data_IF_772361673883
#
_entry.id   IF_772361673883
#
_cell.length_a   1.000
_cell.length_b   1.000
_cell.length_c   1.000
_cell.angle_alpha   90.00
_cell.angle_beta   90.00
_cell.angle_gamma   90.00
#
_symmetry.space_group_name_H-M   'P 1'
#
loop_
_entity.id
_entity.type
_entity.pdbx_description
1 polymer ?
#
# COMPACT_ATOMS: atom_id res chain seq x y z
N UNK A 1 2.97 -3.72 -11.65
CA UNK A 1 2.18 -2.97 -10.95
C UNK A 1 1.98 -4.08 -9.63
N UNK A 2 1.64 -3.40 -8.43
CA UNK A 2 1.52 -3.72 -7.03
C UNK A 2 0.59 -5.07 -6.86
N UNK A 3 1.45 -6.27 -6.71
CA UNK A 3 0.54 -7.13 -6.52
C UNK A 3 -0.54 -7.23 -5.33
N UNK A 4 -0.28 -6.56 -4.11
CA UNK A 4 -1.07 -6.62 -3.37
C UNK A 4 -2.21 -5.75 -3.59
N UNK A 5 -2.14 -4.22 -3.96
CA UNK A 5 -2.83 -3.67 -4.43
C UNK A 5 -4.25 -4.38 -5.28
N UNK A 6 -3.82 -5.21 -6.13
CA UNK A 6 -4.47 -5.95 -7.43
C UNK A 6 -5.35 -6.73 -6.76
N UNK A 7 -4.86 -7.48 -5.66
CA UNK A 7 -5.05 -8.39 -4.56
C UNK A 7 -6.21 -8.24 -4.26
N UNK A 8 -6.37 -6.71 -3.82
CA UNK A 8 -7.02 -6.36 -2.82
C UNK A 8 -8.65 -5.47 -3.31
N UNK A 9 -7.99 -5.34 -5.41
CA UNK A 9 -9.02 -4.73 -6.51
C UNK A 9 -9.66 -6.31 -6.73
N UNK A 10 -9.31 -7.16 -6.71
CA UNK A 10 -9.82 -8.51 -7.04
C UNK A 10 -10.75 -9.07 -5.87
N UNK A 11 -10.62 -9.07 -4.85
CA UNK A 11 -11.63 -8.89 -3.61
C UNK A 11 -13.04 -8.34 -3.27
N UNK A 12 -12.97 -7.41 -4.37
CA UNK A 12 -14.57 -7.22 -5.20
C UNK A 12 -15.74 -7.99 -5.64
N UNK A 13 -14.27 -8.81 -6.72
CA UNK A 13 -15.11 -10.08 -6.99
C UNK A 13 -15.39 -11.66 -6.25
N UNK A 14 -15.17 -11.27 -5.07
CA UNK A 14 -15.45 -12.82 -3.85
C UNK A 14 -14.10 -12.34 -3.15
N UNK A 15 -13.81 -13.92 -2.53
CA UNK A 15 -12.81 -13.80 -2.15
C UNK A 15 -10.90 -13.46 -2.76
N UNK A 16 -10.30 -12.61 -1.72
CA UNK A 16 -8.58 -12.00 -2.65
C UNK A 16 -8.33 -13.59 -2.74
N UNK A 17 -6.73 -13.48 -3.88
CA UNK A 17 -6.25 -14.35 -4.08
C UNK A 17 -4.78 -14.25 -3.41
N UNK A 18 -4.81 -13.28 -1.67
CA UNK A 18 -3.75 -14.03 -1.57
C UNK A 18 -3.90 -12.95 0.20
N UNK A 19 -3.32 -11.84 0.48
CA UNK A 19 -3.58 -11.14 1.79
C UNK A 19 -5.19 -10.69 1.87
N UNK A 20 -5.76 -10.76 0.99
CA UNK A 20 -6.82 -10.02 1.11
C UNK A 20 -8.17 -11.67 1.06
N UNK A 21 -7.60 -12.32 0.89
CA UNK A 21 -8.52 -13.92 1.07
C UNK A 21 -9.65 -14.18 1.78
N UNK A 22 -10.57 -14.13 1.33
CA UNK A 22 -11.90 -14.18 2.84
C UNK A 22 -12.19 -13.14 3.24
N UNK A 23 -11.17 -11.72 3.58
CA UNK A 23 -11.49 -10.37 4.79
C UNK A 23 -12.61 -9.69 3.54
N UNK A 24 -13.98 -10.03 4.32
CA UNK A 24 -14.98 -9.69 4.13
C UNK A 24 -15.34 -7.83 4.40
N UNK A 25 -14.61 -7.17 5.02
CA UNK A 25 -14.68 -5.91 4.81
C UNK A 25 -13.35 -5.36 3.69
N UNK A 26 -12.05 -5.85 3.29
CA UNK A 26 -11.59 -5.23 2.28
C UNK A 26 -12.23 -5.62 1.01
N UNK A 27 -13.17 -6.88 0.96
CA UNK A 27 -14.18 -7.11 0.02
C UNK A 27 -15.27 -5.96 0.08
N UNK A 28 -15.90 -5.90 0.82
CA UNK A 28 -17.03 -4.69 0.73
C UNK A 28 -16.37 -3.18 0.58
N UNK A 29 -14.99 -3.02 1.13
CA UNK A 29 -14.63 -1.55 0.18
C UNK A 29 -13.72 -1.44 -1.02
N UNK A 30 -13.32 -2.70 -1.47
CA UNK A 30 -13.19 -2.60 -2.79
C UNK A 30 -14.35 -2.73 -3.79
N UNK A 31 -15.61 -3.37 -3.49
CA UNK A 31 -16.55 -2.94 -3.74
C UNK A 31 -16.96 -1.47 -3.82
N UNK A 32 -16.97 -1.09 -3.34
CA UNK A 32 -17.07 0.39 -3.22
C UNK A 32 -16.62 1.23 -4.44
N UNK A 33 -15.63 0.82 -5.27
CA UNK A 33 -14.33 1.75 -6.05
C UNK A 33 -15.29 2.11 -7.26
N UNK A 34 -15.33 2.97 -7.90
CA UNK A 34 -15.89 3.26 -8.96
C UNK A 34 -14.84 2.22 -9.99
N UNK A 35 -15.74 2.31 -11.29
CA UNK A 35 -15.13 2.09 -12.53
C UNK A 35 -14.30 3.58 -12.76
N UNK A 36 -14.02 4.51 -12.97
CA UNK A 36 -12.60 5.02 -13.56
C UNK A 36 -11.49 4.91 -11.93
N UNK A 37 -11.69 4.26 -10.93
CA UNK A 37 -10.83 4.21 -9.76
C UNK A 37 -9.87 2.68 -10.05
N UNK A 38 -10.44 2.01 -10.60
CA UNK A 38 -10.11 0.67 -11.55
C UNK A 38 -9.58 0.37 -12.74
N UNK A 39 -10.40 1.63 -13.12
CA UNK A 39 -9.33 1.91 -15.07
C UNK A 39 -7.70 2.63 -14.32
N UNK A 40 -8.05 3.92 -13.49
CA UNK A 40 -6.98 4.57 -13.42
C UNK A 40 -5.53 3.29 -12.69
N UNK A 41 -6.41 2.64 -11.58
CA UNK A 41 -5.24 1.67 -11.01
C UNK A 41 -4.97 0.86 -12.39
N UNK A 42 -5.62 0.19 -13.33
CA UNK A 42 -5.01 -0.63 -14.31
C UNK A 42 -3.99 0.48 -15.07
N UNK A 43 -4.41 1.20 -15.89
CA UNK A 43 -3.83 2.07 -16.77
C UNK A 43 -2.67 2.71 -16.70
N UNK A 44 -2.52 3.07 -15.37
CA UNK A 44 -1.67 4.07 -14.60
C UNK A 44 -1.40 4.01 -13.18
N UNK A 45 -1.27 2.98 -12.63
CA UNK A 45 -0.97 2.41 -11.09
C UNK A 45 -1.44 3.67 -10.20
N UNK A 46 -2.47 3.81 -10.33
CA UNK A 46 -3.04 5.44 -9.05
C UNK A 46 -3.64 4.16 -8.60
N UNK A 47 -3.16 4.53 -6.86
CA UNK A 47 -3.76 3.65 -5.63
C UNK A 47 -5.50 3.95 -5.57
N UNK A 48 -6.36 3.03 -5.59
CA UNK A 48 -7.66 3.66 -5.55
C UNK A 48 -7.84 4.01 -3.91
N UNK A 49 -8.91 5.07 -3.95
CA UNK A 49 -9.39 5.69 -2.59
C UNK A 49 -10.34 4.43 -2.22
N UNK A 50 -10.65 3.89 -2.41
CA UNK A 50 -11.44 2.59 -1.48
C UNK A 50 -10.50 1.60 -0.96
N UNK A 51 -9.29 1.35 -1.74
CA UNK A 51 -7.99 1.33 -0.79
C UNK A 51 -7.34 1.77 0.63
N UNK A 52 -7.30 3.00 0.28
CA UNK A 52 -7.00 4.23 1.18
C UNK A 52 -8.23 4.04 2.22
N UNK A 53 -9.17 4.12 1.56
CA UNK A 53 -10.11 3.97 2.94
C UNK A 53 -10.43 2.98 3.68
N UNK A 54 -10.22 1.60 3.42
CA UNK A 54 -10.10 0.02 3.64
C UNK A 54 -8.76 0.50 4.63
N UNK A 55 -7.77 0.99 4.43
CA UNK A 55 -6.24 1.51 5.46
C UNK A 55 -6.87 2.64 6.80
N UNK A 56 -7.82 3.43 6.51
CA UNK A 56 -7.97 3.80 7.49
C UNK A 56 -8.52 3.20 8.63
N UNK A 57 -9.82 2.39 7.66
CA UNK A 57 -11.24 1.48 8.24
C UNK A 57 -10.28 0.44 9.46
N UNK A 58 -9.61 0.02 8.89
CA UNK A 58 -8.87 -1.39 10.04
C UNK A 58 -7.72 -0.23 10.86
N UNK A 59 -7.36 1.02 10.91
CA UNK A 59 -6.42 1.56 11.70
C UNK A 59 -5.23 1.22 11.22
N UNK A 60 -4.69 1.18 9.70
CA UNK A 60 -3.65 0.67 9.80
C UNK A 60 -2.80 2.12 8.90
N UNK A 61 -3.75 3.04 8.73
CA UNK A 61 -3.38 4.61 8.47
C UNK A 61 -4.30 5.38 9.02
N UNK A 62 -3.44 6.50 9.23
CA UNK A 62 -4.37 7.80 10.16
C UNK A 62 -5.13 8.21 9.08
N UNK A 63 -6.95 8.70 8.75
CA UNK A 63 -7.44 9.46 8.23
C UNK A 63 -7.15 10.67 7.02
N UNK A 64 -5.99 10.90 6.02
CA UNK A 64 -5.75 11.90 5.39
C UNK A 64 -6.63 11.97 4.14
N UNK A 65 -6.51 12.88 3.52
CA UNK A 65 -6.83 14.02 1.84
C UNK A 65 -5.73 13.26 1.41
N UNK A 66 -5.89 11.94 0.13
CA UNK A 66 -4.80 12.70 -0.95
C UNK A 66 -4.94 12.90 -2.29
N UNK A 67 -4.85 13.74 -3.03
CA UNK A 67 -5.46 14.16 -4.61
C UNK A 67 -5.20 12.99 -5.27
N UNK A 68 -5.80 12.59 -6.81
CA UNK A 68 -5.50 11.67 -7.25
C UNK A 68 -4.24 11.55 -7.85
N UNK A 69 -3.24 12.15 -8.51
CA UNK A 69 -2.02 12.38 -8.60
C UNK A 69 -1.08 12.06 -7.76
N UNK A 70 -0.98 12.02 -6.60
CA UNK A 70 -0.28 11.50 -5.30
C UNK A 70 -0.75 10.53 -5.12
N UNK A 71 -1.77 9.29 -5.30
CA UNK A 71 -2.30 8.18 -4.75
C UNK A 71 -1.24 7.49 -5.57
N UNK A 72 0.16 7.39 -4.82
CA UNK A 72 0.79 6.24 -5.60
C UNK A 72 1.05 5.10 -4.61
N UNK A 73 1.87 3.85 -4.66
CA UNK A 73 2.47 2.95 -3.98
C UNK A 73 3.36 3.66 -2.94
N UNK A 74 4.21 4.28 -3.35
CA UNK A 74 4.74 4.66 -2.30
C UNK A 74 4.56 6.24 -1.58
N UNK A 75 2.78 6.70 -1.83
CA UNK A 75 2.63 7.21 -0.75
C UNK A 75 2.25 6.51 0.12
N UNK A 76 1.42 5.65 -0.05
CA UNK A 76 0.85 4.51 1.02
C UNK A 76 2.16 3.79 2.38
N UNK A 77 3.23 3.89 1.25
CA UNK A 77 4.38 3.44 1.85
C UNK A 77 4.54 5.07 2.85
N UNK A 78 4.88 5.69 2.62
CA UNK A 78 5.13 6.38 3.58
C UNK A 78 4.10 6.62 4.99
N UNK A 79 2.80 6.27 4.17
CA UNK A 79 1.80 7.09 5.59
C UNK A 79 1.56 5.07 6.57
N UNK A 80 2.33 4.51 5.75
CA UNK A 80 2.16 2.73 6.87
C UNK A 80 3.83 2.88 7.32
N UNK A 81 4.38 3.60 7.21
CA UNK A 81 5.87 4.13 8.04
C UNK A 81 5.47 4.97 9.22
N UNK A 82 4.49 6.01 8.96
CA UNK A 82 4.60 6.83 9.45
C UNK A 82 3.12 6.43 10.93
N UNK A 83 2.31 5.72 10.53
CA UNK A 83 1.41 4.94 11.16
C UNK A 83 1.94 4.01 12.36
N UNK A 84 1.41 4.19 13.25
CA UNK A 84 1.54 3.59 14.45
C UNK A 84 1.23 1.93 14.69
N UNK A 85 2.27 1.42 14.25
CA UNK A 85 2.58 -0.44 14.42
C UNK A 85 3.52 -0.84 14.95
N UNK A 86 3.19 -1.05 16.26
CA UNK A 86 3.99 -1.92 17.20
C UNK A 86 2.76 -2.39 17.65
N UNK A 87 1.91 -3.39 17.75
CA UNK A 87 1.20 -4.20 18.73
C UNK A 87 2.00 -4.92 19.07
N UNK A 88 1.98 -5.71 20.50
CA UNK A 88 2.94 -6.65 21.30
C UNK A 88 2.16 -7.85 20.84
N UNK A 89 1.14 -8.19 20.25
CA UNK A 89 0.21 -9.16 20.06
C UNK A 89 0.02 -10.09 18.42
N UNK A 90 1.09 -9.39 18.10
CA UNK A 90 0.98 -10.35 16.37
C UNK A 90 1.03 -8.85 14.99
N UNK A 91 1.72 -8.99 13.95
CA UNK A 91 1.47 -8.78 13.05
C UNK A 91 0.49 -7.62 12.90
N UNK A 92 0.78 -6.51 12.50
CA UNK A 92 -0.76 -5.76 12.06
C UNK A 92 -1.14 -5.86 10.38
N UNK A 93 -2.41 -5.71 10.53
CA UNK A 93 -2.52 -5.47 8.23
C UNK A 93 -1.70 -4.62 7.87
N UNK A 94 -1.62 -3.30 8.58
CA UNK A 94 -1.27 -2.22 7.92
C UNK A 94 0.75 -2.99 8.19
N UNK A 95 1.48 -3.66 8.85
CA UNK A 95 2.94 -4.07 8.74
C UNK A 95 2.61 -5.34 7.53
N UNK A 96 1.71 -5.84 7.65
CA UNK A 96 1.65 -7.16 6.46
C UNK A 96 1.46 -6.65 5.06
N UNK A 97 0.94 -5.64 5.38
CA UNK A 97 0.46 -4.61 3.68
C UNK A 97 1.95 -3.83 2.78
N UNK A 98 2.50 -3.37 4.46
CA UNK A 98 4.19 -2.37 4.33
C UNK A 98 4.90 -3.62 3.42
N UNK A 99 5.04 -4.90 4.52
CA UNK A 99 6.10 -5.43 3.61
C UNK A 99 5.69 -6.28 2.35
N UNK A 100 4.71 -6.30 2.22
CA UNK A 100 4.13 -6.60 1.03
C UNK A 100 4.39 -5.80 -0.27
N UNK A 101 4.27 -4.76 -0.10
CA UNK A 101 5.07 -3.27 -0.54
C UNK A 101 5.93 -3.34 -1.25
N UNK A 102 6.71 -3.25 -0.33
CA UNK A 102 7.87 -3.64 -0.38
C UNK A 102 8.41 -4.50 -0.71
N UNK A 103 8.47 -5.98 -0.53
CA UNK A 103 8.68 -7.04 -1.82
C UNK A 103 8.27 -6.85 -3.18
N UNK A 104 7.18 -6.31 -3.44
CA UNK A 104 6.61 -5.72 -4.71
C UNK A 104 7.67 -4.89 -5.06
N UNK A 105 8.13 -3.69 -4.87
CA UNK A 105 8.92 -2.74 -4.94
C UNK A 105 10.58 -3.06 -5.00
N UNK A 106 11.33 -3.69 -4.23
CA UNK A 106 12.77 -4.65 -3.92
C UNK A 106 13.11 -4.57 -5.04
N UNK A 107 12.02 -5.82 -6.24
CA UNK A 107 12.77 -6.42 -7.66
C UNK A 107 13.07 -5.22 -8.53
N UNK A 108 12.80 -4.08 -8.01
CA UNK A 108 12.56 -2.62 -8.69
C UNK A 108 13.85 -1.82 -8.51
N UNK A 109 14.19 -1.87 -7.41
CA UNK A 109 15.09 -0.85 -6.45
C UNK A 109 16.40 -1.41 -6.43
N UNK A 110 16.34 -2.99 -6.83
CA UNK A 110 17.99 -3.62 -6.96
C UNK A 110 18.32 -3.96 -8.56
N UNK A 111 17.74 -3.35 -9.40
CA UNK A 111 18.09 -3.52 -10.92
C UNK A 111 18.49 -1.82 -11.39
N UNK A 112 17.96 -0.78 -10.58
CA UNK A 112 17.70 0.50 -10.47
C UNK A 112 18.66 1.11 -9.77
N UNK A 113 19.60 1.67 -10.09
CA UNK A 113 20.44 2.63 -9.28
C UNK A 113 20.53 2.43 -7.63
N UNK A 114 22.25 2.31 -7.81
CA UNK A 114 23.25 2.61 -6.69
C UNK A 114 22.91 3.96 -6.17
N UNK A 115 22.14 4.70 -6.37
CA UNK A 115 21.79 6.00 -6.48
C UNK A 115 20.97 5.85 -5.72
N UNK A 116 19.59 5.25 -5.37
CA UNK A 116 18.48 5.40 -4.80
C UNK A 116 19.11 4.95 -2.79
N UNK A 117 20.09 3.98 -2.93
CA UNK A 117 20.46 3.93 -1.75
C UNK A 117 21.17 4.96 -0.76
N UNK A 118 21.64 5.90 -1.65
CA UNK A 118 22.48 7.09 -1.27
C UNK A 118 21.32 8.38 -0.72
N UNK A 119 20.15 8.11 -1.66
CA UNK A 119 19.17 9.48 -1.26
C UNK A 119 18.66 8.95 0.08
N UNK A 120 18.29 7.65 0.14
CA UNK A 120 17.64 7.00 1.74
C UNK A 120 18.69 7.59 2.43
N UNK A 121 20.44 7.12 2.62
CA UNK A 121 21.04 7.99 3.68
C UNK A 121 21.08 9.33 3.85
N UNK A 122 20.38 9.88 2.46
CA UNK A 122 20.59 11.42 3.19
C UNK A 122 19.05 12.28 4.21
N UNK A 123 18.11 11.21 3.49
CA UNK A 123 16.58 11.65 4.13
C UNK A 123 16.31 11.10 5.72
N UNK A 124 16.90 10.22 6.05
CA UNK A 124 16.59 9.85 7.54
C UNK A 124 17.69 9.46 8.16
N UNK A 125 19.11 10.54 7.75
CA UNK A 125 20.13 11.24 8.49
C UNK A 125 20.79 10.57 8.86
N UNK A 126 20.93 9.12 8.89
CA UNK A 126 22.05 8.41 9.71
C UNK A 126 23.53 8.31 9.45
N UNK A 127 23.90 8.93 10.40
CA UNK A 127 25.14 9.56 10.67
C UNK A 127 26.33 8.62 11.41
N UNK A 128 27.05 7.54 10.22
CA UNK A 128 27.65 6.85 10.39
C UNK A 128 29.26 7.09 11.27
N UNK A 129 29.40 6.72 12.56
CA UNK A 129 30.68 7.14 13.10
C UNK A 129 32.26 6.36 11.76
#
# INVERSE_FOLDING_TARGET
MSKIIGDFVKSADGAGYGVFEGDEVAARHAKTMGKCQRRNWERHNVVPAAFLNYLVGVGAIEKCFIPEPERTVWKVLELLYDSPARNRGGESIGEVVRTALEKDLLPKVLLGSSEYIWDHAKVFGVKRN
#
